data_IF_199140118878
#
_entry.id   IF_199140118878
#
_cell.length_a   1.000
_cell.length_b   1.000
_cell.length_c   1.000
_cell.angle_alpha   90.00
_cell.angle_beta   90.00
_cell.angle_gamma   90.00
#
_symmetry.space_group_name_H-M   'P 1'
#
loop_
_entity.id
_entity.type
_entity.pdbx_description
1 polymer ?
#
# COMPACT_ATOMS: atom_id res chain seq x y z
N UNK A 1 5.64 -18.01 3.55
CA UNK A 1 5.21 -17.02 2.57
C UNK A 1 3.67 -16.77 3.27
N UNK A 2 3.57 -14.83 3.36
CA UNK A 2 2.52 -14.48 3.48
C UNK A 2 2.01 -13.17 2.68
N UNK A 3 0.62 -13.31 2.99
CA UNK A 3 0.05 -12.17 2.10
C UNK A 3 -0.81 -10.88 2.96
N UNK A 4 -0.31 -9.84 2.73
CA UNK A 4 -0.92 -9.05 3.25
C UNK A 4 -2.30 -7.64 3.03
N UNK A 5 -3.40 -7.92 3.16
CA UNK A 5 -4.01 -7.30 2.77
C UNK A 5 -4.20 -5.80 3.34
N UNK A 6 -4.05 -4.60 2.80
CA UNK A 6 -3.34 -3.37 3.01
C UNK A 6 -4.79 -2.58 2.07
N UNK A 7 -5.11 -1.47 3.08
CA UNK A 7 -6.67 -0.56 2.34
C UNK A 7 -4.99 0.71 2.46
N UNK A 8 -4.94 1.43 1.05
CA UNK A 8 -4.57 2.00 0.56
C UNK A 8 -4.95 3.62 1.33
N UNK A 9 -6.12 3.63 1.70
CA UNK A 9 -6.45 5.13 1.94
C UNK A 9 -7.76 5.58 0.45
N UNK A 10 -8.06 6.78 0.99
CA UNK A 10 -8.75 7.33 -0.05
C UNK A 10 -8.41 8.20 -1.44
N UNK A 11 -6.47 8.15 -1.46
CA UNK A 11 -5.91 8.60 -2.02
C UNK A 11 -4.99 8.98 -1.87
N UNK A 12 -4.75 10.50 -1.13
CA UNK A 12 -3.55 10.98 -0.38
C UNK A 12 -2.73 10.25 0.44
N UNK A 13 -1.33 9.83 0.04
CA UNK A 13 -0.40 8.79 0.04
C UNK A 13 -0.18 9.27 1.96
N UNK A 14 0.00 10.16 2.34
CA UNK A 14 0.18 10.54 4.13
C UNK A 14 -1.30 10.22 4.54
N UNK A 15 -2.23 9.42 4.14
CA UNK A 15 -3.12 8.76 4.99
C UNK A 15 -3.25 7.50 4.91
N UNK A 16 -1.80 6.96 4.42
CA UNK A 16 -1.43 5.26 5.03
C UNK A 16 -1.46 4.81 5.99
N UNK A 17 -1.59 4.03 6.57
CA UNK A 17 -1.29 3.58 8.22
C UNK A 17 0.48 3.40 7.98
N UNK A 18 1.18 3.94 8.98
CA UNK A 18 2.36 3.50 9.39
C UNK A 18 2.87 2.01 9.22
N UNK A 19 1.72 1.19 9.84
CA UNK A 19 2.12 -0.36 9.80
C UNK A 19 1.79 -0.55 8.24
N UNK A 20 1.14 -0.07 7.26
CA UNK A 20 1.00 -0.41 5.63
C UNK A 20 2.05 -0.10 5.04
N UNK A 21 2.80 1.42 5.45
CA UNK A 21 3.65 2.12 4.68
C UNK A 21 5.17 1.21 5.49
N UNK A 22 5.45 0.60 6.36
CA UNK A 22 6.31 -0.32 6.80
C UNK A 22 6.17 -1.72 6.19
N UNK A 23 5.34 -2.17 5.88
CA UNK A 23 5.04 -3.58 5.18
C UNK A 23 5.27 -3.65 3.44
N UNK A 24 4.67 -2.31 2.85
CA UNK A 24 4.78 -1.82 1.77
C UNK A 24 6.54 -1.83 1.39
N UNK A 25 7.26 -1.81 2.08
CA UNK A 25 8.52 -1.41 1.93
C UNK A 25 8.89 -2.45 2.41
N UNK A 26 8.61 -3.12 2.90
CA UNK A 26 9.63 -4.61 3.14
C UNK A 26 9.24 -5.67 2.34
N UNK A 27 8.11 -5.45 1.29
CA UNK A 27 7.80 -6.74 0.55
C UNK A 27 8.19 -6.48 -0.68
N UNK A 28 9.11 -7.48 -0.99
CA UNK A 28 9.81 -8.29 -2.31
C UNK A 28 8.97 -8.13 -3.59
N UNK A 29 7.33 -8.21 -2.86
CA UNK A 29 6.10 -7.49 -4.55
C UNK A 29 4.85 -6.80 -4.14
N UNK A 30 4.79 -5.97 -4.67
CA UNK A 30 3.52 -5.25 -4.40
C UNK A 30 2.24 -5.28 -5.41
N UNK A 31 1.52 -5.37 -5.56
CA UNK A 31 0.62 -5.81 -6.15
C UNK A 31 -0.83 -4.78 -5.84
N UNK A 32 -1.40 -4.06 -6.48
CA UNK A 32 -1.88 -2.80 -5.95
C UNK A 32 -3.39 -2.56 -7.25
N UNK A 33 -3.89 -2.25 -6.96
CA UNK A 33 -5.38 -1.54 -7.89
C UNK A 33 -4.94 -0.43 -8.66
N UNK A 34 -4.50 -0.82 -9.86
CA UNK A 34 -3.66 0.74 -10.59
C UNK A 34 -4.47 1.80 -10.74
N UNK A 35 -5.73 1.62 -11.08
CA UNK A 35 -6.55 2.78 -11.35
C UNK A 35 -7.26 3.39 -10.00
N UNK A 36 -6.86 2.65 -9.02
CA UNK A 36 -7.66 3.56 -7.67
C UNK A 36 -6.11 3.98 -6.73
N UNK A 37 -4.90 3.74 -6.91
CA UNK A 37 -3.93 4.01 -6.49
C UNK A 37 -2.69 4.89 -6.93
N UNK A 38 -2.73 6.21 -6.76
CA UNK A 38 -2.14 7.40 -7.35
C UNK A 38 -0.57 6.93 -7.41
N UNK A 39 -0.25 7.26 -8.89
CA UNK A 39 1.24 7.15 -9.32
C UNK A 39 1.91 8.22 -8.30
N UNK A 40 1.29 9.20 -7.91
CA UNK A 40 2.16 10.48 -6.96
C UNK A 40 2.56 10.48 -5.60
#
# INVERSE_FOLDING_TARGET
MTVYFIGAGPGDPELLTLKAARLIKACPVCLFAGSLVPEE
#
